data_IF_827953760504
#
_entry.id   IF_827953760504
#
_cell.length_a   1.000
_cell.length_b   1.000
_cell.length_c   1.000
_cell.angle_alpha   90.00
_cell.angle_beta   90.00
_cell.angle_gamma   90.00
#
_symmetry.space_group_name_H-M   'P 1'
#
loop_
_entity.id
_entity.type
_entity.pdbx_description
1 polymer ?
#
# COMPACT_ATOMS: atom_id res chain seq x y z
N UNK A 1 -15.25 20.68 10.11
CA UNK A 1 -15.34 18.65 9.72
C UNK A 1 -14.03 18.51 10.52
N UNK A 2 -14.63 17.25 11.25
CA UNK A 2 -13.63 16.54 11.98
C UNK A 2 -12.28 15.74 11.05
N UNK A 3 -11.34 15.64 11.93
CA UNK A 3 -10.27 15.05 10.80
C UNK A 3 -10.34 13.41 10.48
N UNK A 4 -10.40 13.37 9.49
CA UNK A 4 -10.80 12.16 8.36
C UNK A 4 -9.41 11.20 9.25
N UNK A 5 -10.31 9.61 9.57
CA UNK A 5 -9.38 8.69 10.02
C UNK A 5 -8.04 8.03 8.94
N UNK A 6 -7.02 8.01 9.02
CA UNK A 6 -6.33 7.42 7.94
C UNK A 6 -5.82 5.97 8.35
N UNK A 7 -6.73 5.36 6.64
CA UNK A 7 -6.88 3.70 6.56
C UNK A 7 -5.48 3.02 5.56
N UNK A 8 -5.06 2.10 6.34
CA UNK A 8 -3.93 1.78 5.66
C UNK A 8 -4.39 0.19 5.17
N UNK A 9 -4.48 -0.04 3.54
CA UNK A 9 -4.79 -0.86 2.90
C UNK A 9 -3.23 -2.15 2.69
N UNK A 10 -2.71 -2.55 3.41
CA UNK A 10 -1.62 -4.10 3.28
C UNK A 10 -2.05 -5.52 2.74
N UNK A 11 -1.15 -5.29 1.35
CA UNK A 11 -1.55 -6.58 0.74
C UNK A 11 -0.25 -6.58 0.38
N UNK A 12 0.41 -8.10 0.43
CA UNK A 12 1.84 -8.60 0.21
C UNK A 12 1.77 -9.39 -1.31
N UNK A 13 -0.22 -8.99 -1.92
CA UNK A 13 0.13 -9.86 -3.53
C UNK A 13 0.54 -11.06 -3.89
N UNK A 14 0.02 -11.90 -4.07
CA UNK A 14 0.03 -13.53 -5.09
C UNK A 14 0.39 -13.00 -6.64
N UNK A 15 0.85 -14.05 -7.54
CA UNK A 15 1.07 -13.53 -8.93
C UNK A 15 -0.16 -13.48 -9.33
N UNK A 16 -1.26 -12.82 -9.15
CA UNK A 16 -1.86 -11.42 -10.05
C UNK A 16 -2.60 -10.38 -8.77
N UNK A 17 -3.45 -9.57 -9.36
CA UNK A 17 -3.78 -8.30 -9.24
C UNK A 17 -4.96 -8.36 -8.40
N UNK A 18 -5.13 -9.39 -8.35
CA UNK A 18 -7.11 -9.28 -7.60
C UNK A 18 -6.82 -8.78 -6.26
N UNK A 19 -6.07 -8.89 -5.10
CA UNK A 19 -5.44 -8.36 -3.80
C UNK A 19 -5.65 -7.26 -4.27
N UNK A 20 -5.20 -6.21 -5.39
CA UNK A 20 -4.51 -4.61 -5.50
C UNK A 20 -5.55 -4.11 -5.91
N UNK A 21 -6.44 -4.67 -7.07
CA UNK A 21 -7.80 -4.25 -7.71
C UNK A 21 -8.99 -4.05 -6.51
N UNK A 22 -8.76 -5.08 -5.33
CA UNK A 22 -9.86 -5.24 -4.59
C UNK A 22 -9.45 -3.89 -3.57
N UNK A 23 -7.98 -3.48 -2.72
CA UNK A 23 -7.79 -2.65 -2.02
C UNK A 23 -7.96 -1.53 -2.76
N UNK A 24 -7.91 -1.17 -4.03
CA UNK A 24 -8.02 0.29 -5.18
C UNK A 24 -9.66 0.38 -4.70
N UNK A 25 -10.56 -0.73 -5.24
CA UNK A 25 -11.92 -0.43 -5.45
C UNK A 25 -12.47 0.05 -3.80
N UNK A 26 -11.95 -0.72 -2.91
CA UNK A 26 -12.29 -0.19 -1.23
C UNK A 26 -12.03 1.35 -1.18
N UNK A 27 -10.18 1.73 -1.10
CA UNK A 27 -10.15 2.81 -0.89
C UNK A 27 -10.59 3.95 -1.82
N UNK A 28 -10.89 4.02 -3.41
CA UNK A 28 -12.22 4.93 -3.72
C UNK A 28 -13.23 4.90 -3.41
N UNK A 29 -14.04 3.91 -2.42
CA UNK A 29 -15.55 3.83 -2.45
C UNK A 29 -15.36 4.61 -0.53
N UNK A 30 -13.99 4.83 0.09
CA UNK A 30 -13.87 5.25 1.50
C UNK A 30 -13.62 6.57 1.24
N UNK A 31 -13.11 7.73 0.10
CA UNK A 31 -12.60 8.84 -0.18
C UNK A 31 -13.46 10.07 0.41
N UNK A 32 -14.58 10.01 0.44
CA UNK A 32 -15.52 10.58 1.43
C UNK A 32 -15.18 10.44 3.20
N UNK A 33 -14.89 9.63 3.21
CA UNK A 33 -14.86 9.41 4.99
C UNK A 33 -13.73 9.10 5.09
N UNK A 34 -12.92 8.72 5.06
CA UNK A 34 -11.30 8.08 5.28
C UNK A 34 -10.19 9.13 4.25
N UNK A 35 -9.34 8.44 4.98
CA UNK A 35 -7.42 9.20 3.67
C UNK A 35 -7.08 7.83 3.80
N UNK A 36 -7.46 7.10 2.62
CA UNK A 36 -6.88 5.82 2.52
C UNK A 36 -5.42 5.34 1.76
N UNK A 37 -4.52 4.99 2.55
CA UNK A 37 -3.02 4.68 1.98
C UNK A 37 -3.05 3.26 1.50
N UNK A 38 -2.45 2.62 0.39
CA UNK A 38 -2.43 1.24 0.10
C UNK A 38 -1.05 1.17 -0.16
N UNK A 39 0.02 0.03 0.41
CA UNK A 39 0.81 -0.74 0.73
C UNK A 39 0.74 -1.61 0.27
N UNK A 40 2.27 -1.77 -0.57
CA UNK A 40 1.92 -3.27 -1.10
C UNK A 40 3.33 -3.87 -1.97
N UNK A 41 3.54 -5.42 -1.85
CA UNK A 41 4.79 -6.19 -2.24
C UNK A 41 4.69 -6.23 -3.73
N UNK A 42 3.03 -6.02 -4.15
CA UNK A 42 2.95 -6.41 -5.49
C UNK A 42 3.96 -4.70 -6.56
N UNK A 43 4.64 -5.00 -7.98
CA UNK A 43 4.93 -3.70 -8.39
C UNK A 43 3.92 -3.55 -9.23
N UNK A 44 2.94 -3.85 -9.23
CA UNK A 44 1.84 -2.84 -10.01
C UNK A 44 0.85 -2.11 -9.18
N UNK A 45 1.72 -1.93 -7.92
CA UNK A 45 1.31 -0.61 -6.97
C UNK A 45 1.85 0.58 -7.72
N UNK A 46 2.58 1.07 -8.77
CA UNK A 46 3.35 1.99 -8.81
C UNK A 46 2.39 2.74 -9.36
N UNK A 47 1.76 2.11 -10.79
CA UNK A 47 0.46 2.59 -11.44
C UNK A 47 -1.07 2.89 -10.61
N UNK A 48 -1.31 2.87 -9.42
CA UNK A 48 -2.66 3.52 -8.51
C UNK A 48 -2.38 4.86 -8.49
N UNK A 49 -1.31 5.15 -8.30
CA UNK A 49 -1.49 6.94 -7.82
C UNK A 49 -1.82 8.40 -8.97
N UNK A 50 -1.29 7.50 -10.42
CA UNK A 50 -1.80 8.33 -11.01
C UNK A 50 -3.04 7.86 -11.85
N UNK A 51 -3.48 6.76 -11.59
CA UNK A 51 -4.95 6.22 -12.62
C UNK A 51 -6.00 6.69 -11.58
N UNK A 52 -5.67 6.70 -10.11
CA UNK A 52 -6.59 7.23 -8.95
C UNK A 52 -6.69 7.70 -8.26
N UNK A 53 -5.45 8.93 -8.54
CA UNK A 53 -4.63 9.62 -7.13
C UNK A 53 -4.90 8.99 -5.94
N UNK A 54 -4.64 7.78 -5.64
CA UNK A 54 -4.32 7.26 -3.98
C UNK A 54 -2.84 7.51 -3.85
N UNK A 55 -3.07 7.72 -2.66
CA UNK A 55 -1.48 7.55 -1.85
C UNK A 55 -1.39 6.11 -1.88
N UNK A 56 -0.06 5.61 -2.21
CA UNK A 56 0.24 4.38 -2.57
C UNK A 56 2.26 3.83 -2.57
N UNK A 57 2.26 2.62 -1.25
CA UNK A 57 3.46 2.48 -1.10
C UNK A 57 4.27 0.83 -1.67
N UNK A 58 5.17 1.45 -2.65
CA UNK A 58 5.88 0.24 -2.87
C UNK A 58 6.47 -0.27 -1.54
N UNK A 59 6.05 -1.89 -1.10
CA UNK A 59 7.34 -2.52 0.04
C UNK A 59 7.62 -3.80 -0.62
N UNK A 60 9.24 -3.85 -0.96
CA UNK A 60 9.59 -5.08 -1.40
C UNK A 60 9.41 -6.35 -0.48
N UNK A 61 9.26 -6.98 -1.14
CA UNK A 61 9.03 -8.80 -0.27
C UNK A 61 10.80 -8.51 0.58
N UNK A 62 10.68 -9.24 1.67
CA UNK A 62 11.99 -9.91 1.90
C UNK A 62 12.65 -10.84 1.71
N UNK A 63 12.35 -11.39 0.69
CA UNK A 63 12.18 -12.58 0.12
C UNK A 63 13.24 -12.27 -1.02
N UNK A 64 13.06 -10.85 -1.98
CA UNK A 64 13.81 -10.19 -3.10
C UNK A 64 15.37 -9.73 -2.41
N UNK A 65 15.68 -9.92 -0.99
CA UNK A 65 16.89 -10.07 -0.58
C UNK A 65 17.91 -8.57 -0.84
N UNK A 66 17.13 -7.64 -1.11
CA UNK A 66 17.53 -6.21 -1.42
C UNK A 66 18.20 -5.88 -0.91
N UNK A 67 18.21 -6.25 1.15
CA UNK A 67 18.62 -5.62 2.26
C UNK A 67 18.80 -6.55 3.48
N UNK A 68 19.39 -6.79 4.46
CA UNK A 68 19.43 -7.51 4.90
C UNK A 68 18.37 -7.14 5.85
N UNK A 69 17.77 -8.37 6.70
CA UNK A 69 16.60 -8.55 7.30
C UNK A 69 16.02 -7.24 8.55
N UNK A 70 17.25 -7.17 9.00
CA UNK A 70 16.95 -5.83 10.12
C UNK A 70 16.86 -4.21 9.30
N UNK A 71 17.25 -4.31 8.35
CA UNK A 71 17.40 -3.00 7.40
C UNK A 71 15.91 -3.28 7.06
N UNK A 72 14.99 -4.14 6.49
CA UNK A 72 13.68 -4.85 5.57
C UNK A 72 12.88 -4.23 6.93
N UNK A 73 13.18 -4.80 8.58
CA UNK A 73 12.17 -4.28 9.48
C UNK A 73 11.70 -2.84 9.90
N UNK A 74 13.15 -2.45 9.58
CA UNK A 74 13.16 -0.83 9.61
C UNK A 74 12.68 0.18 8.75
N UNK A 75 12.82 -0.34 7.60
CA UNK A 75 12.58 0.00 6.39
C UNK A 75 10.75 0.05 6.13
N UNK A 76 10.09 -0.93 6.58
CA UNK A 76 8.83 -0.96 6.32
C UNK A 76 8.35 -0.27 7.49
N UNK A 77 8.59 -0.47 9.19
CA UNK A 77 8.60 0.56 9.89
C UNK A 77 8.71 2.03 9.58
N UNK A 78 9.60 2.71 8.72
CA UNK A 78 9.54 3.91 8.98
C UNK A 78 8.72 4.22 7.69
N UNK A 79 7.60 3.64 6.28
CA UNK A 79 7.16 3.78 5.94
C UNK A 79 5.17 3.13 6.02
N UNK A 80 4.93 2.97 7.15
CA UNK A 80 3.82 2.59 7.86
C UNK A 80 3.46 3.01 8.64
N UNK A 81 4.42 3.95 9.95
CA UNK A 81 4.25 5.17 10.24
C UNK A 81 4.17 6.51 10.21
#
# INVERSE_FOLDING_TARGET
MGVKPTIIFATSNGIGMGHLARATAISKALKSDAEPVIVSMASGIAEIPDAFGFRCEYLPGEDRQWMSRSNWDFYIRDRIT
#
